data_IF_059241695147
#
_entry.id   IF_059241695147
#
_cell.length_a   1.000
_cell.length_b   1.000
_cell.length_c   1.000
_cell.angle_alpha   90.00
_cell.angle_beta   90.00
_cell.angle_gamma   90.00
#
_symmetry.space_group_name_H-M   'P 1'
#
loop_
_entity.id
_entity.type
_entity.pdbx_description
1 polymer ?
#
# COMPACT_ATOMS: atom_id res chain seq x y z
N UNK A 1 -6.95 -8.18 -31.91
CA UNK A 1 -5.80 -8.26 -30.86
C UNK A 1 -5.10 -9.82 -31.55
N UNK A 2 -3.07 -9.53 -31.93
CA UNK A 2 -2.60 -10.28 -32.15
C UNK A 2 -2.25 -11.04 -31.14
N UNK A 3 -2.09 -12.21 -31.08
CA UNK A 3 -1.86 -13.08 -29.88
C UNK A 3 -0.51 -14.30 -30.55
N UNK A 4 -0.12 -15.18 -29.44
CA UNK A 4 0.94 -15.64 -29.75
C UNK A 4 0.67 -16.93 -30.10
N UNK A 5 1.45 -17.63 -30.83
CA UNK A 5 0.70 -19.43 -30.84
C UNK A 5 0.91 -20.53 -29.80
N UNK A 6 1.78 -20.17 -29.03
CA UNK A 6 2.69 -21.04 -28.52
C UNK A 6 1.64 -21.55 -27.33
N UNK A 7 1.75 -23.08 -26.84
CA UNK A 7 1.27 -23.41 -25.43
C UNK A 7 1.75 -24.13 -24.30
N UNK A 8 3.35 -23.63 -25.00
CA UNK A 8 4.51 -23.92 -23.90
C UNK A 8 5.36 -22.71 -23.94
N UNK A 9 5.86 -21.86 -22.87
CA UNK A 9 6.74 -20.71 -23.14
C UNK A 9 7.90 -21.36 -23.48
N UNK A 10 8.49 -22.60 -23.54
CA UNK A 10 9.88 -22.81 -24.28
C UNK A 10 9.43 -23.02 -25.96
N UNK A 11 8.12 -23.21 -26.31
CA UNK A 11 8.37 -22.95 -27.70
C UNK A 11 8.04 -21.70 -27.98
N UNK A 12 7.98 -20.65 -27.59
CA UNK A 12 7.84 -19.08 -28.32
C UNK A 12 8.94 -18.47 -29.14
N UNK A 13 9.07 -17.91 -29.63
CA UNK A 13 9.87 -17.66 -30.20
C UNK A 13 10.73 -15.72 -30.36
N UNK A 14 11.21 -15.69 -30.61
CA UNK A 14 11.72 -13.93 -30.38
C UNK A 14 10.58 -12.86 -30.87
N UNK A 15 10.19 -13.54 -31.73
CA UNK A 15 8.66 -12.74 -32.46
C UNK A 15 7.66 -12.63 -31.13
N UNK A 16 7.30 -13.67 -30.88
CA UNK A 16 5.93 -13.70 -29.93
C UNK A 16 6.75 -13.20 -28.87
N UNK A 17 7.75 -12.83 -28.08
CA UNK A 17 7.78 -12.20 -26.85
C UNK A 17 8.29 -11.03 -26.92
N UNK A 18 8.40 -10.55 -28.21
CA UNK A 18 8.28 -9.13 -29.01
C UNK A 18 6.79 -8.64 -28.54
N UNK A 19 5.73 -9.45 -29.10
CA UNK A 19 4.50 -9.16 -28.92
C UNK A 19 3.79 -8.92 -26.98
N UNK A 20 4.42 -10.06 -26.88
CA UNK A 20 3.83 -9.71 -25.46
C UNK A 20 4.81 -8.74 -24.46
N UNK A 21 6.03 -8.40 -24.99
CA UNK A 21 6.62 -7.20 -24.17
C UNK A 21 5.68 -5.99 -24.46
N UNK A 22 5.25 -5.71 -25.46
CA UNK A 22 4.32 -4.67 -25.92
C UNK A 22 3.42 -4.61 -25.12
N UNK A 23 2.28 -5.87 -24.85
CA UNK A 23 1.08 -5.92 -24.31
C UNK A 23 1.19 -6.11 -22.33
N UNK A 24 2.81 -5.88 -22.14
CA UNK A 24 2.96 -6.28 -20.74
C UNK A 24 3.03 -4.73 -20.43
N UNK A 25 4.39 -4.19 -20.80
CA UNK A 25 4.49 -2.59 -20.92
C UNK A 25 3.15 -1.92 -20.53
N UNK A 26 1.79 -2.21 -22.01
CA UNK A 26 0.84 -1.30 -21.57
C UNK A 26 -0.32 -2.04 -20.44
N UNK A 27 0.24 -2.86 -19.93
CA UNK A 27 -0.50 -3.19 -18.69
C UNK A 27 0.28 -2.82 -17.52
N UNK A 28 0.94 -2.72 -17.01
CA UNK A 28 2.04 -2.00 -16.54
C UNK A 28 1.73 -0.52 -16.42
N UNK A 29 1.61 -0.10 -17.54
CA UNK A 29 1.17 1.39 -17.72
C UNK A 29 -0.09 1.80 -17.01
N UNK A 30 -0.89 0.98 -16.60
CA UNK A 30 -2.27 1.09 -16.32
C UNK A 30 -2.53 0.14 -14.40
N UNK A 31 -1.05 0.24 -14.17
CA UNK A 31 -1.50 0.27 -12.24
C UNK A 31 -1.64 0.58 -11.88
N UNK A 32 -1.28 2.07 -11.58
CA UNK A 32 -2.54 3.03 -11.06
C UNK A 32 -4.05 2.72 -11.23
N UNK A 33 -4.45 2.68 -12.43
CA UNK A 33 -6.18 2.90 -12.31
C UNK A 33 -6.47 1.55 -11.84
N UNK A 34 -5.82 0.46 -11.91
CA UNK A 34 -6.36 -0.85 -11.24
C UNK A 34 -6.73 -0.88 -9.98
N UNK A 35 -5.16 -0.48 -9.14
CA UNK A 35 -5.40 -0.06 -7.79
C UNK A 35 -6.49 1.32 -7.13
N UNK A 36 -6.01 2.26 -7.89
CA UNK A 36 -7.69 3.01 -7.64
C UNK A 36 -9.06 2.58 -7.90
N UNK A 37 -9.16 1.87 -8.72
CA UNK A 37 -10.39 1.37 -8.98
C UNK A 37 -10.45 0.36 -7.91
N UNK A 38 -9.27 -0.34 -7.44
CA UNK A 38 -9.70 -1.44 -6.39
C UNK A 38 -9.77 -0.60 -5.23
N UNK A 39 -9.57 0.48 -4.55
CA UNK A 39 -9.40 0.84 -3.23
C UNK A 39 -10.79 1.70 -3.29
N UNK A 40 -11.33 1.97 -4.72
CA UNK A 40 -12.78 2.50 -4.75
C UNK A 40 -14.01 1.70 -4.61
N UNK A 41 -13.61 0.45 -4.45
CA UNK A 41 -14.66 -0.89 -4.37
C UNK A 41 -14.53 -1.33 -2.90
N UNK A 42 -13.53 -0.72 -1.84
CA UNK A 42 -13.17 -1.18 -0.49
C UNK A 42 -14.28 -0.20 0.53
N UNK A 43 -14.90 -0.52 -0.09
CA UNK A 43 -16.84 0.60 0.53
C UNK A 43 -17.40 -0.28 1.15
N UNK A 44 -17.11 -1.29 2.02
CA UNK A 44 -17.59 -2.39 2.90
C UNK A 44 -16.41 -2.51 4.01
N UNK A 45 -17.23 -2.41 5.64
CA UNK A 45 -16.53 -2.55 6.92
C UNK A 45 -16.60 -3.80 6.81
N UNK A 46 -14.95 -3.56 7.67
CA UNK A 46 -14.97 -5.16 8.22
C UNK A 46 -16.05 -4.94 9.52
N UNK A 47 -16.61 -5.94 9.96
CA UNK A 47 -17.71 -5.98 11.11
C UNK A 47 -16.81 -5.12 12.54
N UNK A 48 -17.76 -4.65 12.90
CA UNK A 48 -17.16 -3.77 14.35
C UNK A 48 -16.65 -2.36 14.03
N UNK A 49 -16.26 -2.00 13.04
CA UNK A 49 -15.69 -0.88 12.47
C UNK A 49 -16.54 0.30 12.28
N UNK A 50 -16.25 1.82 12.42
CA UNK A 50 -17.61 2.81 11.75
C UNK A 50 -17.35 3.20 10.87
N UNK A 51 -16.24 2.72 10.16
CA UNK A 51 -15.73 3.42 9.22
C UNK A 51 -15.73 2.21 7.95
N UNK A 52 -15.80 3.08 6.41
CA UNK A 52 -14.99 2.22 6.12
C UNK A 52 -13.75 1.29 5.53
N UNK A 53 -13.11 0.45 4.76
CA UNK A 53 -11.70 0.63 4.22
C UNK A 53 -11.31 1.69 3.89
N UNK A 54 -12.01 1.79 2.40
CA UNK A 54 -12.03 3.46 2.29
C UNK A 54 -11.53 4.51 2.84
N UNK A 55 -12.79 4.88 4.24
CA UNK A 55 -12.55 5.84 4.54
C UNK A 55 -11.15 5.40 6.04
N UNK A 56 -10.96 5.11 6.04
CA UNK A 56 -9.66 4.58 6.67
C UNK A 56 -8.58 5.04 5.84
N UNK A 57 -8.27 4.35 4.90
CA UNK A 57 -7.39 4.99 3.70
C UNK A 57 -7.09 6.35 3.52
N UNK A 58 -7.94 7.13 3.24
CA UNK A 58 -8.59 8.28 2.85
C UNK A 58 -7.69 9.43 3.90
N UNK A 59 -9.02 8.55 5.21
CA UNK A 59 -8.40 9.68 6.45
C UNK A 59 -6.85 9.45 7.04
N UNK A 60 -5.78 8.07 6.78
CA UNK A 60 -4.54 8.12 6.89
C UNK A 60 -4.04 8.92 6.12
N UNK A 61 -3.61 9.00 4.59
CA UNK A 61 -3.63 9.56 3.59
C UNK A 61 -3.92 10.97 3.59
N UNK A 62 -4.96 11.50 4.19
CA UNK A 62 -5.39 13.17 4.76
C UNK A 62 -4.67 13.46 5.79
N UNK A 63 -4.16 12.92 7.09
CA UNK A 63 -3.32 13.27 7.93
C UNK A 63 -1.76 13.38 7.41
N UNK A 64 -1.18 12.48 6.54
CA UNK A 64 0.06 12.32 6.23
C UNK A 64 0.21 13.77 5.04
N UNK A 65 -0.92 13.70 4.31
CA UNK A 65 -0.53 15.13 2.94
C UNK A 65 -0.98 15.95 4.29
N UNK A 66 -1.62 16.71 5.15
CA UNK A 66 -1.94 17.58 5.94
C UNK A 66 -0.82 17.82 6.37
N UNK A 67 0.26 16.66 7.30
CA UNK A 67 1.76 17.25 8.02
C UNK A 67 2.76 16.95 6.97
N UNK A 68 2.04 17.69 5.86
CA UNK A 68 3.65 18.20 4.61
C UNK A 68 4.42 16.53 4.20
N UNK A 69 3.93 15.30 4.48
CA UNK A 69 4.70 14.20 3.90
C UNK A 69 5.30 14.58 2.67
N UNK A 70 6.03 13.89 2.52
CA UNK A 70 6.41 13.69 0.63
C UNK A 70 5.08 12.37 0.16
N UNK A 71 5.14 12.77 -0.92
CA UNK A 71 3.92 12.64 -1.90
C UNK A 71 3.78 10.70 -2.12
N UNK A 72 5.21 10.50 -1.78
CA UNK A 72 5.67 8.76 -1.92
C UNK A 72 4.98 8.36 -0.71
N UNK A 73 5.21 9.13 0.70
CA UNK A 73 4.77 8.65 1.91
C UNK A 73 2.99 8.77 1.80
N UNK A 74 2.46 9.82 1.42
CA UNK A 74 1.20 9.66 1.20
C UNK A 74 0.50 9.21 0.72
N UNK A 75 1.22 8.11 -0.47
CA UNK A 75 0.65 7.22 -1.32
C UNK A 75 1.13 6.32 -0.88
N UNK A 76 2.14 5.78 -0.11
CA UNK A 76 1.84 4.56 0.75
C UNK A 76 1.00 4.58 1.82
N UNK A 77 0.99 5.67 2.32
CA UNK A 77 -0.72 5.59 3.28
C UNK A 77 -1.69 5.44 2.80
N UNK A 78 -1.89 5.86 2.14
CA UNK A 78 -3.47 5.41 1.20
C UNK A 78 -3.37 4.08 0.69
N UNK A 79 -2.57 3.37 0.47
CA UNK A 79 -1.96 2.16 0.29
C UNK A 79 -1.61 0.70 1.00
N UNK A 80 -1.40 1.52 2.25
CA UNK A 80 -1.25 0.68 3.99
C UNK A 80 -2.08 -0.69 4.15
N UNK A 81 -3.01 -0.24 4.20
CA UNK A 81 -3.91 -1.89 4.36
C UNK A 81 -4.27 -1.86 3.20
N UNK A 82 -4.36 -1.33 1.83
CA UNK A 82 -4.61 -2.65 0.61
C UNK A 82 -5.05 -3.81 0.71
N UNK A 83 -4.08 -4.52 1.27
CA UNK A 83 -3.81 -5.71 1.56
C UNK A 83 -5.24 -6.82 1.83
N UNK A 84 -5.93 -5.92 2.72
CA UNK A 84 -6.77 -6.62 3.86
C UNK A 84 -7.79 -7.45 3.41
N UNK A 85 -8.50 -7.08 2.53
CA UNK A 85 -9.08 -8.15 1.87
C UNK A 85 -8.86 -9.39 1.29
N UNK A 86 -7.59 -9.32 0.60
CA UNK A 86 -6.70 -10.83 0.10
C UNK A 86 -6.19 -11.26 1.31
N UNK A 87 -5.17 -10.78 2.02
CA UNK A 87 -4.16 -11.26 2.90
C UNK A 87 -4.14 -10.39 4.50
N UNK A 88 -5.29 -10.48 5.17
CA UNK A 88 -5.39 -10.26 6.65
C UNK A 88 -4.52 -10.40 7.94
N UNK A 89 -3.81 -11.86 7.50
CA UNK A 89 -2.67 -12.16 8.18
C UNK A 89 -1.42 -11.29 7.87
N UNK A 90 -1.18 -10.85 6.86
CA UNK A 90 0.10 -10.08 6.44
C UNK A 90 -0.48 -9.08 5.14
N UNK A 91 -1.46 -8.21 6.03
CA UNK A 91 -1.53 -7.04 4.99
C UNK A 91 -0.47 -5.92 4.57
N UNK A 92 0.48 -5.96 4.95
CA UNK A 92 1.11 -4.91 5.48
C UNK A 92 2.45 -5.31 4.85
N UNK A 93 2.62 -6.74 4.36
CA UNK A 93 3.79 -7.00 3.34
C UNK A 93 3.12 -6.75 2.27
N UNK A 94 1.60 -7.47 1.94
CA UNK A 94 1.41 -7.56 0.78
C UNK A 94 1.26 -6.12 0.19
N UNK A 95 0.69 -4.68 1.13
CA UNK A 95 0.76 -3.66 0.66
C UNK A 95 2.35 -3.02 0.28
N UNK A 96 3.06 -3.12 1.31
CA UNK A 96 4.50 -2.86 0.84
C UNK A 96 5.33 -3.63 -0.43
N UNK A 97 4.69 -4.89 -0.83
CA UNK A 97 5.15 -5.26 -1.84
C UNK A 97 4.82 -5.06 -2.94
N UNK A 98 3.49 -4.27 -3.39
CA UNK A 98 3.24 -3.65 -4.37
C UNK A 98 3.26 -1.91 -4.77
N UNK A 99 4.17 -1.60 -3.72
CA UNK A 99 5.03 0.07 -3.91
C UNK A 99 6.71 -0.58 -4.06
N UNK A 100 6.74 -1.46 -3.07
CA UNK A 100 8.49 -1.85 -3.39
C UNK A 100 9.18 -1.14 -4.67
N UNK A 101 8.10 -1.74 -5.64
CA UNK A 101 9.35 -0.93 -6.79
C UNK A 101 9.39 0.58 -7.30
N UNK A 102 8.53 1.25 -6.64
CA UNK A 102 8.19 2.62 -6.78
C UNK A 102 8.30 3.64 -5.82
N UNK A 103 9.38 2.96 -4.55
CA UNK A 103 9.17 4.14 -3.11
C UNK A 103 10.48 3.90 -2.42
N UNK A 104 11.05 4.70 -2.14
CA UNK A 104 12.30 4.27 -1.17
C UNK A 104 12.48 3.07 -0.12
N UNK A 105 13.61 2.37 0.32
CA UNK A 105 13.61 1.93 1.42
C UNK A 105 13.11 2.28 2.80
N UNK A 106 13.37 3.30 3.21
CA UNK A 106 12.29 3.90 4.03
C UNK A 106 11.09 3.75 4.07
N UNK A 107 10.31 4.23 3.48
CA UNK A 107 8.88 3.95 2.92
C UNK A 107 8.01 2.39 2.98
N UNK A 108 9.18 1.50 2.23
CA UNK A 108 8.87 0.36 2.14
C UNK A 108 8.89 -0.27 3.14
N UNK A 109 10.09 0.13 3.97
CA UNK A 109 9.91 -0.75 5.55
C UNK A 109 8.97 0.31 6.38
N UNK A 110 8.20 1.03 6.21
CA UNK A 110 7.14 1.52 7.41
C UNK A 110 5.96 0.87 7.05
N UNK A 111 5.81 0.59 5.85
CA UNK A 111 4.09 -0.06 5.33
C UNK A 111 4.60 -1.58 5.46
N UNK A 112 5.57 -2.43 5.72
CA UNK A 112 5.70 -3.60 6.06
C UNK A 112 5.94 -4.01 7.39
N UNK A 113 5.68 -3.13 8.14
CA UNK A 113 6.14 -3.55 9.56
C UNK A 113 4.54 -2.78 9.95
N UNK A 114 3.84 -1.71 9.70
CA UNK A 114 3.23 -1.10 9.97
C UNK A 114 1.90 -1.86 10.82
N UNK A 115 1.69 -3.10 10.74
CA UNK A 115 0.52 -3.79 11.26
C UNK A 115 1.19 -4.45 12.27
N UNK A 116 2.48 -4.53 13.15
CA UNK A 116 3.06 -5.01 14.06
C UNK A 116 3.53 -3.81 14.85
N UNK A 117 3.53 -2.55 14.26
CA UNK A 117 4.05 -1.29 15.12
C UNK A 117 2.11 -1.01 15.45
N UNK A 118 1.52 -0.66 14.66
CA UNK A 118 -0.45 -0.57 15.18
C UNK A 118 -0.52 -1.43 16.29
N UNK A 119 -0.10 -3.19 16.20
CA UNK A 119 -0.34 -3.71 17.46
C UNK A 119 -0.28 -3.31 18.68
N UNK A 120 0.67 -2.36 18.80
CA UNK A 120 1.48 -1.53 20.36
C UNK A 120 -0.46 -1.14 20.95
N UNK A 121 -1.65 -0.88 20.00
CA UNK A 121 -2.29 -0.02 20.63
C UNK A 121 -3.71 -1.26 21.21
N UNK A 122 -3.34 -2.24 20.05
CA UNK A 122 -4.43 -3.02 20.72
C UNK A 122 -3.88 -4.51 20.99
N UNK A 123 -3.17 -5.30 20.93
CA UNK A 123 -2.43 -6.37 21.39
C UNK A 123 -2.28 -6.79 22.93
N UNK A 124 -2.19 -5.77 23.71
CA UNK A 124 -2.26 -6.20 25.24
C UNK A 124 -4.10 -6.42 25.69
N UNK A 125 -5.44 -5.81 24.98
CA UNK A 125 -6.15 -6.44 25.71
C UNK A 125 -6.60 -7.55 24.94
N UNK A 126 -6.14 -8.09 23.81
CA UNK A 126 -5.91 -9.52 23.28
C UNK A 126 -5.09 -10.62 24.23
N UNK A 127 -4.40 -10.61 24.93
CA UNK A 127 -3.86 -11.10 25.80
C UNK A 127 -1.88 -11.11 25.15
N UNK A 128 -2.05 -9.92 23.93
CA UNK A 128 -1.14 -9.83 23.27
C UNK A 128 0.82 -9.30 23.71
N UNK A 129 1.55 -9.41 23.54
CA UNK A 129 2.45 -8.25 23.59
C UNK A 129 2.63 -6.76 22.93
N UNK A 130 1.97 -5.97 23.39
CA UNK A 130 2.11 -4.29 22.97
C UNK A 130 3.56 -4.12 22.76
N UNK A 131 4.96 -4.90 23.22
CA UNK A 131 6.14 -4.33 22.82
C UNK A 131 6.60 -5.00 21.62
N UNK A 132 5.98 -6.25 21.31
CA UNK A 132 6.45 -7.30 20.09
C UNK A 132 7.03 -6.44 18.54
N UNK A 133 6.64 -4.89 19.07
CA UNK A 133 7.93 -3.63 18.04
C UNK A 133 9.69 -4.01 18.25
N UNK A 134 9.37 -4.25 19.92
CA UNK A 134 10.95 -2.99 20.39
C UNK A 134 12.28 -4.38 19.84
N UNK A 135 11.51 -5.47 19.41
CA UNK A 135 12.65 -6.40 18.40
C UNK A 135 13.24 -5.46 17.27
N UNK A 136 12.58 -4.59 16.87
CA UNK A 136 13.14 -3.64 16.20
C UNK A 136 14.05 -2.48 16.34
N UNK A 137 14.13 -2.32 17.81
CA UNK A 137 14.75 -1.01 18.51
C UNK A 137 15.64 0.03 17.62
N UNK A 138 16.62 -0.89 17.41
CA UNK A 138 17.90 -0.58 16.60
C UNK A 138 18.12 -0.35 15.38
N UNK A 139 16.74 -1.00 14.63
CA UNK A 139 16.51 -0.40 13.60
C UNK A 139 16.26 1.14 13.17
N UNK A 140 17.38 1.58 11.69
CA UNK A 140 17.31 2.84 11.50
C UNK A 140 15.87 3.49 11.34
N UNK A 141 14.71 2.60 10.82
CA UNK A 141 13.74 3.42 10.51
C UNK A 141 12.69 2.64 11.83
N UNK A 142 12.69 2.22 12.88
CA UNK A 142 12.04 2.38 14.34
C UNK A 142 11.13 3.51 14.30
N UNK A 143 11.98 4.28 14.68
CA UNK A 143 10.89 5.79 15.15
C UNK A 143 10.35 6.49 13.94
N UNK A 144 10.70 6.28 13.09
CA UNK A 144 9.56 6.45 11.51
C UNK A 144 8.85 5.98 11.34
N UNK A 145 8.24 4.21 11.53
CA UNK A 145 7.76 3.61 11.81
C UNK A 145 6.38 3.62 12.50
N UNK A 146 6.97 3.87 14.02
CA UNK A 146 6.21 4.69 15.50
C UNK A 146 5.51 5.93 14.77
N UNK A 147 5.82 7.06 14.00
CA UNK A 147 5.38 8.14 14.07
C UNK A 147 4.33 8.20 12.76
N UNK A 148 4.48 6.75 12.00
CA UNK A 148 3.38 6.85 10.97
C UNK A 148 1.86 6.07 12.09
N UNK A 149 2.30 5.60 12.68
CA UNK A 149 1.22 4.44 13.27
C UNK A 149 0.51 5.58 13.95
N UNK A 150 1.31 6.33 15.04
CA UNK A 150 0.33 7.67 15.62
C UNK A 150 0.15 8.51 14.71
N UNK A 151 0.32 8.85 14.08
CA UNK A 151 0.25 10.15 13.71
C UNK A 151 -0.74 9.92 12.38
N UNK A 152 -1.25 8.53 11.63
CA UNK A 152 -1.23 8.90 10.05
C UNK A 152 -2.89 7.39 10.23
N UNK A 153 -2.27 6.28 11.06
CA UNK A 153 -2.62 4.87 11.25
C UNK A 153 -4.53 4.70 12.47
N UNK A 154 -3.21 4.82 13.51
CA UNK A 154 -4.42 4.63 14.25
C UNK A 154 -5.32 5.69 15.03
N UNK A 155 -4.98 6.59 14.32
CA UNK A 155 -6.47 7.81 14.42
C UNK A 155 -6.84 8.03 13.85
N UNK A 156 -6.66 7.01 12.39
CA UNK A 156 -7.74 7.66 11.27
C UNK A 156 -9.24 6.01 11.55
N UNK A 157 -9.97 6.51 12.55
CA UNK A 157 -11.09 5.48 12.44
C UNK A 157 -12.10 6.36 13.07
N UNK A 158 -12.51 7.74 12.70
CA UNK A 158 -13.61 8.95 13.64
C UNK A 158 -14.18 8.91 11.74
N UNK A 159 -15.75 8.53 12.42
CA UNK A 159 -16.66 9.00 11.02
C UNK A 159 -17.01 10.25 10.55
N UNK A 160 -16.57 10.95 11.23
CA UNK A 160 -16.72 12.28 11.32
C UNK A 160 -15.72 12.89 10.82
N UNK A 161 -14.65 12.44 10.68
CA UNK A 161 -13.22 13.10 9.88
C UNK A 161 -13.45 13.37 8.49
N UNK A 162 -13.27 14.69 8.12
CA UNK A 162 -13.37 15.47 6.73
C UNK A 162 -12.12 14.75 6.34
N UNK A 163 -12.16 14.24 5.48
CA UNK A 163 -10.69 13.46 4.48
C UNK A 163 -10.96 14.00 2.75
N UNK A 164 -10.00 14.10 2.19
CA UNK A 164 -9.91 14.49 0.97
C UNK A 164 -10.16 13.14 -0.37
N UNK A 165 -11.04 13.23 -0.61
CA UNK A 165 -11.54 12.22 -1.54
C UNK A 165 -10.78 11.61 -2.42
N UNK A 166 -11.06 10.35 -2.95
CA UNK A 166 -9.69 10.03 -3.49
C UNK A 166 -9.30 10.47 -4.61
N UNK A 167 -10.16 11.13 -5.23
CA UNK A 167 -9.96 11.54 -7.20
C UNK A 167 -8.88 12.75 -6.35
N UNK A 168 -8.66 13.45 -5.69
CA UNK A 168 -7.50 14.24 -4.84
C UNK A 168 -5.99 13.75 -4.95
N UNK A 169 -6.08 12.16 -4.66
CA UNK A 169 -5.04 11.62 -4.57
C UNK A 169 -4.85 10.77 -5.74
N UNK A 170 -5.57 10.64 -6.38
CA UNK A 170 -5.32 10.08 -7.79
C UNK A 170 -4.28 11.04 -8.68
N UNK A 171 -4.18 11.71 -8.68
CA UNK A 171 -2.65 12.41 -9.63
C UNK A 171 -0.99 12.07 -9.13
N UNK A 172 -1.47 11.60 -7.88
CA UNK A 172 -0.43 11.32 -6.58
C UNK A 172 0.26 9.49 -6.96
N UNK A 173 -0.96 8.73 -7.00
CA UNK A 173 -0.79 7.59 -7.09
C UNK A 173 -0.06 7.34 -8.98
N UNK A 174 -0.66 8.04 -9.97
CA UNK A 174 -0.67 8.14 -11.31
C UNK A 174 0.81 8.08 -11.34
N UNK A 175 1.59 9.46 -10.35
CA UNK A 175 3.13 9.77 -10.67
C UNK A 175 3.78 8.83 -10.21
N UNK A 176 3.19 8.17 -8.65
CA UNK A 176 4.31 7.55 -7.90
C UNK A 176 4.27 5.63 -8.80
N UNK A 177 3.36 5.65 -9.63
CA UNK A 177 3.52 4.06 -10.44
C UNK A 177 3.87 5.03 -11.95
N UNK A 178 4.12 5.53 -12.16
CA UNK A 178 4.53 6.15 -13.51
C UNK A 178 6.73 5.92 -13.52
N UNK A 179 6.90 5.96 -12.03
CA UNK A 179 8.58 6.04 -11.98
C UNK A 179 8.98 4.39 -12.41
N UNK A 180 10.28 4.97 -13.08
CA UNK A 180 10.71 3.91 -13.70
C UNK A 180 11.00 2.82 -12.51
N UNK A 181 10.49 1.89 -12.35
CA UNK A 181 10.79 0.79 -11.28
C UNK A 181 12.06 0.22 -10.93
N UNK A 182 12.54 -0.14 -9.82
CA UNK A 182 13.66 0.17 -9.04
C UNK A 182 13.46 -1.06 -8.37
N UNK A 183 14.34 -2.02 -7.87
CA UNK A 183 14.67 -2.91 -6.98
C UNK A 183 15.89 -3.01 -6.61
N UNK A 184 15.63 -2.91 -4.97
CA UNK A 184 16.18 -3.12 -3.61
C UNK A 184 16.41 -4.11 -3.04
N UNK A 185 18.00 -5.06 -3.73
CA UNK A 185 17.92 -5.85 -3.33
C UNK A 185 18.46 -6.57 -1.73
#
# INVERSE_FOLDING_TARGET
MKKVNFTEMKKGTKKDYKILEKYDKKFERKTADRILKYLKSQTSTLEGYKITRLEHSLQAATRAFKNKESEEMVVATLLHDIGDDFAPMNHSQYAASIIKPYVSEKTFWIIHHHGLFQSYYSAHHLGGDRNARNKFKNHKYFKATINFCENYDQNSFDPNYKSMKLKQFAPMVKRIFSRKPFYFL
#
